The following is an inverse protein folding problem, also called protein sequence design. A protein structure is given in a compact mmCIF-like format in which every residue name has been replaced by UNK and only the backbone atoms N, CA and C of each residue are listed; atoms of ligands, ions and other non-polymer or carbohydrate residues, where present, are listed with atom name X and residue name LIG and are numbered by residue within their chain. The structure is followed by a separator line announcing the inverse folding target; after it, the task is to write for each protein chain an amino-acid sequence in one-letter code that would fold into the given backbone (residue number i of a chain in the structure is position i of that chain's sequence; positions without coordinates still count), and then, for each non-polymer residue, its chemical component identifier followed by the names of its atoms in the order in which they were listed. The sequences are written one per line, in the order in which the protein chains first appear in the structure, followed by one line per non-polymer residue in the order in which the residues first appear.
data_IF_938782050645
#
_entry.id   IF_938782050645
#
_cell.length_a   1.000
_cell.length_b   1.000
_cell.length_c   1.000
_cell.angle_alpha   90.00
_cell.angle_beta   90.00
_cell.angle_gamma   90.00
#
_symmetry.space_group_name_H-M   'P 1'
#
loop_
_entity.id
_entity.type
_entity.pdbx_description
1 polymer ?
#
# COMPACT_ATOMS: atom_id res chain seq x y z
N UNK A 1 -12.42 85.14 54.40
CA UNK A 1 -12.67 83.71 54.85
C UNK A 1 -13.63 83.20 53.90
N UNK A 2 -12.70 81.87 52.96
CA UNK A 2 -14.12 81.13 52.28
C UNK A 2 -13.90 81.23 50.75
N UNK A 3 -13.27 80.91 50.52
CA UNK A 3 -13.53 80.02 48.72
C UNK A 3 -14.58 79.95 48.10
N UNK A 4 -15.04 79.77 46.48
CA UNK A 4 -14.12 78.75 45.70
C UNK A 4 -14.10 79.03 44.15
N UNK A 5 -13.14 79.22 43.10
CA UNK A 5 -12.84 78.63 42.02
C UNK A 5 -14.17 78.45 41.26
N UNK A 6 -13.80 78.56 39.94
CA UNK A 6 -12.80 78.12 38.68
C UNK A 6 -13.14 78.98 37.83
N UNK A 7 -11.83 79.55 36.35
CA UNK A 7 -11.87 80.18 35.41
C UNK A 7 -11.87 79.53 33.97
N UNK A 8 -12.56 80.58 33.62
CA UNK A 8 -12.51 80.89 31.69
C UNK A 8 -12.01 80.01 31.06
N UNK A 9 -13.20 79.36 30.48
CA UNK A 9 -12.80 79.73 28.56
C UNK A 9 -11.21 79.30 28.06
N UNK A 10 -11.63 78.04 27.30
CA UNK A 10 -11.74 77.19 25.81
C UNK A 10 -10.70 78.14 25.08
N UNK A 11 -9.18 77.89 25.11
CA UNK A 11 -8.62 77.97 23.36
C UNK A 11 -7.17 76.97 23.68
N UNK A 12 -7.19 76.10 22.81
CA UNK A 12 -5.19 75.90 22.91
C UNK A 12 -5.39 74.49 22.35
N UNK A 13 -5.20 74.31 20.68
CA UNK A 13 -4.59 73.03 20.12
C UNK A 13 -4.32 72.20 20.32
N UNK A 14 -4.49 71.42 19.16
CA UNK A 14 -4.13 70.36 18.27
C UNK A 14 -4.89 68.90 18.29
N UNK A 15 -4.30 68.03 17.06
CA UNK A 15 -4.54 66.79 16.40
C UNK A 15 -5.87 66.68 15.89
N UNK A 16 -5.91 67.26 14.75
CA UNK A 16 -7.06 66.59 13.48
C UNK A 16 -5.88 65.82 12.76
N UNK A 17 -4.98 65.32 12.90
CA UNK A 17 -4.24 64.60 12.11
C UNK A 17 -4.16 62.75 12.39
N UNK A 18 -4.80 62.65 13.17
CA UNK A 18 -4.50 60.71 13.37
C UNK A 18 -5.69 59.78 12.82
N UNK A 19 -5.78 60.13 11.85
CA UNK A 19 -6.21 59.08 11.22
C UNK A 19 -5.73 57.85 10.40
N UNK A 20 -5.60 57.08 10.24
CA UNK A 20 -5.32 55.98 9.22
C UNK A 20 -3.71 55.88 8.73
N UNK A 21 -3.00 55.16 9.89
CA UNK A 21 -2.01 54.37 9.13
C UNK A 21 -2.19 53.21 10.90
N UNK A 22 -2.90 52.74 10.96
CA UNK A 22 -2.81 51.59 11.25
C UNK A 22 -3.26 50.21 10.26
N UNK A 23 -2.29 50.27 9.60
CA UNK A 23 -2.39 48.71 8.46
C UNK A 23 -2.12 48.05 8.99
N UNK A 24 -3.33 46.75 9.60
CA UNK A 24 -2.98 46.16 10.73
C UNK A 24 -2.40 45.12 9.34
N UNK A 25 -1.21 45.04 8.91
CA UNK A 25 -0.35 44.10 7.90
C UNK A 25 -1.07 42.62 8.59
N UNK A 26 -1.97 42.03 8.89
CA UNK A 26 -2.19 41.36 9.07
C UNK A 26 -0.98 39.80 7.73
N UNK A 27 0.22 40.28 8.28
CA UNK A 27 0.95 39.39 7.38
C UNK A 27 0.58 37.92 7.90
N UNK A 28 -0.28 37.18 7.55
CA UNK A 28 -0.72 35.70 7.43
C UNK A 28 0.80 35.29 6.01
N UNK A 29 1.83 35.14 6.89
CA UNK A 29 2.01 34.19 6.55
C UNK A 29 1.75 32.60 6.45
N UNK A 30 1.12 32.74 5.36
CA UNK A 30 0.43 31.21 4.97
C UNK A 30 1.79 30.68 5.17
N UNK A 31 2.53 29.86 6.62
CA UNK A 31 2.99 28.58 5.99
C UNK A 31 2.78 28.05 5.32
N UNK A 32 3.37 27.61 3.82
CA UNK A 32 3.02 26.71 3.08
C UNK A 32 2.88 25.01 4.39
N UNK A 33 1.66 24.77 4.56
CA UNK A 33 1.65 23.54 5.29
C UNK A 33 1.91 22.30 4.10
N UNK A 34 3.21 22.20 3.87
CA UNK A 34 3.49 21.51 2.86
C UNK A 34 3.04 19.69 3.54
N UNK A 35 1.69 19.50 2.98
CA UNK A 35 0.40 17.93 3.17
C UNK A 35 1.47 16.90 3.00
N UNK A 36 2.87 16.52 2.91
CA UNK A 36 4.01 15.81 2.95
C UNK A 36 3.94 14.42 4.55
N UNK A 37 5.05 14.14 4.83
CA UNK A 37 4.87 13.46 6.08
C UNK A 37 4.99 14.40 6.97
N UNK A 38 4.74 13.81 7.98
CA UNK A 38 4.51 15.06 9.41
C UNK A 38 4.81 14.27 10.73
N UNK A 39 5.45 14.43 11.66
CA UNK A 39 5.42 14.06 12.82
C UNK A 39 6.67 13.15 12.42
N UNK A 40 7.82 13.18 12.22
CA UNK A 40 8.88 12.43 11.96
C UNK A 40 10.00 12.38 13.02
N UNK A 41 10.13 11.06 13.41
CA UNK A 41 10.90 10.96 14.65
C UNK A 41 11.85 9.52 13.97
N UNK A 42 13.04 10.32 14.02
CA UNK A 42 14.35 9.21 13.83
C UNK A 42 14.35 8.10 15.19
N UNK A 43 13.96 6.86 14.92
CA UNK A 43 14.55 6.20 15.96
C UNK A 43 15.63 5.11 16.07
N UNK A 44 16.01 5.20 14.59
CA UNK A 44 17.54 4.39 14.01
C UNK A 44 18.00 5.22 13.13
N UNK A 45 19.44 4.66 12.99
CA UNK A 45 20.56 5.36 11.30
C UNK A 45 20.23 6.80 11.90
N UNK A 46 21.61 7.31 10.76
CA UNK A 46 21.57 8.75 10.35
C UNK A 46 20.14 9.28 9.04
N UNK A 47 19.73 10.00 9.47
CA UNK A 47 18.49 10.24 8.80
C UNK A 47 18.45 12.14 8.77
N UNK A 48 18.69 12.19 7.28
CA UNK A 48 18.39 13.87 7.33
C UNK A 48 17.35 14.46 6.24
N UNK A 49 16.23 15.15 6.49
CA UNK A 49 15.16 15.90 6.05
C UNK A 49 16.10 16.92 5.76
N UNK A 50 15.36 17.45 4.09
CA UNK A 50 15.37 18.75 3.44
C UNK A 50 14.60 19.02 2.53
N UNK A 51 13.58 19.90 3.00
CA UNK A 51 12.73 20.51 2.00
C UNK A 51 12.98 21.10 0.75
N UNK A 52 12.60 21.18 -0.42
CA UNK A 52 13.22 21.82 -1.90
C UNK A 52 11.98 22.04 -2.59
N UNK A 53 11.28 23.04 -2.21
CA UNK A 53 9.86 23.61 -2.95
C UNK A 53 8.69 22.22 -2.48
N UNK A 54 8.48 21.73 -3.62
CA UNK A 54 7.48 20.63 -3.44
C UNK A 54 8.21 19.37 -3.11
N UNK A 55 9.17 19.15 -2.79
CA UNK A 55 10.21 17.81 -3.00
C UNK A 55 10.56 18.03 -1.65
N UNK A 56 9.93 16.67 -0.52
CA UNK A 56 10.88 16.40 0.60
C UNK A 56 11.88 15.58 0.22
N UNK A 57 12.81 15.66 0.34
CA UNK A 57 14.28 14.93 0.16
C UNK A 57 14.62 13.98 1.49
N UNK A 58 14.93 12.96 1.36
CA UNK A 58 15.10 12.02 3.38
C UNK A 58 16.28 11.04 2.49
N UNK A 59 17.73 11.30 3.23
CA UNK A 59 18.35 10.87 3.44
C UNK A 59 18.93 10.15 4.41
N UNK A 60 18.69 9.17 4.00
CA UNK A 60 19.03 7.82 5.23
C UNK A 60 20.29 6.99 5.04
N UNK A 61 21.05 6.50 6.56
CA UNK A 61 21.36 5.25 6.51
C UNK A 61 20.75 3.48 6.01
N UNK A 62 21.71 2.88 5.88
CA UNK A 62 21.48 1.41 5.45
C UNK A 62 20.55 1.18 7.14
N UNK A 63 19.05 0.15 7.48
CA UNK A 63 18.69 -0.06 8.32
C UNK A 63 18.24 1.54 8.95
N UNK A 64 17.55 2.07 8.55
CA UNK A 64 17.29 3.42 9.23
C UNK A 64 15.91 3.09 9.08
N UNK A 65 15.06 3.78 10.91
CA UNK A 65 13.92 3.28 11.17
C UNK A 65 13.43 4.98 11.62
N UNK A 66 12.64 5.07 10.43
CA UNK A 66 11.75 6.70 11.22
C UNK A 66 9.95 6.15 11.31
N UNK A 67 9.73 6.92 12.56
CA UNK A 67 8.19 6.82 13.20
C UNK A 67 7.37 8.14 12.45
N UNK A 68 6.59 7.81 11.84
CA UNK A 68 5.88 9.06 11.49
C UNK A 68 4.55 9.09 11.96
N UNK A 69 3.51 10.52 12.20
CA UNK A 69 2.61 10.62 12.43
C UNK A 69 1.48 10.30 11.19
N UNK A 70 1.90 11.40 10.86
CA UNK A 70 1.53 10.37 8.97
C UNK A 70 1.75 10.97 8.15
N UNK A 71 1.82 9.76 6.84
CA UNK A 71 2.30 9.50 5.70
C UNK A 71 1.86 9.47 4.57
N UNK A 72 1.31 11.15 3.98
CA UNK A 72 0.88 11.56 2.74
C UNK A 72 1.49 12.39 1.76
N UNK A 73 1.30 11.75 0.64
CA UNK A 73 2.01 12.75 -0.40
C UNK A 73 1.00 13.26 -1.30
N UNK A 74 0.36 14.78 -1.48
CA UNK A 74 -0.46 15.15 -2.15
C UNK A 74 0.29 14.95 -4.10
N UNK A 75 -0.71 15.06 -4.56
CA UNK A 75 -0.57 15.43 -6.00
C UNK A 75 0.07 16.81 -6.21
N UNK A 76 0.82 16.50 -7.38
CA UNK A 76 1.83 17.28 -7.04
C UNK A 76 3.49 17.51 -6.38
N UNK A 77 3.31 16.62 -4.99
CA UNK A 77 4.23 17.04 -4.34
C UNK A 77 5.28 15.69 -4.24
N UNK A 78 6.49 15.63 -4.23
CA UNK A 78 7.27 14.43 -4.30
C UNK A 78 7.99 14.34 -2.92
N UNK A 79 8.33 12.77 -2.62
CA UNK A 79 9.35 12.56 -1.08
C UNK A 79 9.97 11.37 -1.96
N UNK A 80 11.56 11.94 -1.79
CA UNK A 80 12.54 11.50 -2.10
C UNK A 80 13.73 10.33 -1.19
N UNK A 81 13.28 9.62 -1.30
CA UNK A 81 14.36 8.24 -0.22
C UNK A 81 15.64 8.17 -0.69
N UNK A 82 16.79 9.01 -0.45
CA UNK A 82 18.57 8.75 -0.80
C UNK A 82 19.45 8.01 0.42
N UNK A 83 18.60 7.04 0.06
CA UNK A 83 19.95 5.90 0.57
C UNK A 83 20.99 5.43 0.07
N UNK A 84 22.37 4.45 1.06
CA UNK A 84 23.61 4.27 0.21
C UNK A 84 23.89 3.19 -0.95
N UNK A 85 22.67 2.51 -1.32
CA UNK A 85 22.81 1.59 -2.60
C UNK A 85 21.10 0.78 -2.82
N UNK A 86 21.25 0.69 -3.91
CA UNK A 86 19.57 0.18 -4.08
C UNK A 86 19.35 -1.27 -3.19
N UNK A 87 20.56 -2.19 -2.79
CA UNK A 87 20.22 -3.40 -1.32
C UNK A 87 19.85 -2.09 0.15
N UNK A 88 20.30 -1.24 0.22
CA UNK A 88 19.72 -0.56 1.79
C UNK A 88 18.02 -0.68 2.13
N UNK A 89 18.16 -0.71 2.93
CA UNK A 89 16.36 -0.80 3.57
C UNK A 89 16.12 0.36 4.57
N UNK A 90 14.92 0.83 4.14
CA UNK A 90 14.58 2.03 5.35
C UNK A 90 13.41 1.68 5.73
N UNK A 91 12.77 2.08 6.98
CA UNK A 91 11.83 1.49 7.60
C UNK A 91 10.91 2.88 7.72
N UNK A 92 10.02 3.28 6.58
CA UNK A 92 8.85 4.41 7.38
C UNK A 92 7.85 3.89 7.68
N UNK A 93 7.39 3.89 8.92
CA UNK A 93 6.24 3.81 10.19
C UNK A 93 5.29 4.30 10.21
N UNK A 94 3.89 4.40 9.96
CA UNK A 94 2.90 5.54 10.31
C UNK A 94 2.44 4.91 11.66
N UNK A 95 2.39 5.67 12.74
CA UNK A 95 2.18 5.26 14.40
C UNK A 95 0.76 6.57 14.54
N UNK A 96 0.26 6.70 13.63
CA UNK A 96 -1.02 8.00 13.79
C UNK A 96 -2.52 7.08 13.30
N UNK A 97 -3.29 7.73 13.30
CA UNK A 97 -4.54 7.30 12.86
C UNK A 97 -5.34 6.94 11.29
N UNK A 98 -4.77 7.50 10.87
CA UNK A 98 -4.94 7.86 9.60
C UNK A 98 -4.02 6.71 8.52
N UNK A 99 -4.94 6.29 7.48
CA UNK A 99 -4.25 5.54 6.00
C UNK A 99 -3.33 6.74 5.83
N UNK A 100 -2.28 6.31 4.78
CA UNK A 100 -1.64 6.73 4.17
C UNK A 100 -2.50 6.84 2.69
N UNK A 101 -2.37 8.23 2.65
CA UNK A 101 -2.68 8.68 1.18
C UNK A 101 -1.71 9.44 0.40
N UNK A 102 -1.58 8.65 -0.91
CA UNK A 102 -0.07 8.84 -1.83
C UNK A 102 -0.31 9.33 -3.04
N UNK A 103 -1.06 10.42 -3.69
CA UNK A 103 -1.51 11.13 -4.95
C UNK A 103 -0.52 11.73 -5.29
N UNK A 104 0.61 11.97 -5.02
CA UNK A 104 2.22 12.50 -5.72
C UNK A 104 3.13 11.51 -5.90
N UNK A 105 4.50 11.68 -6.25
CA UNK A 105 5.75 10.96 -6.28
C UNK A 105 6.34 10.36 -5.19
N UNK A 106 6.49 9.01 -5.50
CA UNK A 106 7.48 8.74 -4.10
C UNK A 106 8.85 8.26 -4.23
N UNK A 107 10.10 8.60 -4.38
CA UNK A 107 10.85 7.98 -5.27
C UNK A 107 12.32 7.33 -4.04
N UNK A 108 12.65 6.22 -4.28
CA UNK A 108 13.80 5.58 -3.61
C UNK A 108 14.19 4.59 -3.84
N UNK A 109 15.82 5.33 -4.37
CA UNK A 109 17.07 4.48 -4.64
C UNK A 109 16.99 2.96 -3.87
N UNK A 110 16.32 2.38 -3.19
CA UNK A 110 16.61 1.34 -2.72
C UNK A 110 15.33 0.73 -1.67
N UNK A 111 15.28 -0.10 -0.77
CA UNK A 111 14.29 -1.14 -0.12
C UNK A 111 13.36 0.00 0.57
N UNK A 112 11.66 0.61 -0.01
CA UNK A 112 11.25 1.06 1.06
C UNK A 112 10.06 0.38 1.82
N UNK A 113 10.02 0.17 3.03
CA UNK A 113 9.24 0.21 3.81
C UNK A 113 8.42 0.58 4.38
N UNK A 114 7.31 0.79 3.89
CA UNK A 114 5.79 1.75 3.94
C UNK A 114 5.00 0.74 4.70
N UNK A 115 4.51 1.06 6.37
CA UNK A 115 4.01 0.39 7.16
C UNK A 115 2.84 1.06 7.50
N UNK A 116 1.62 0.90 7.50
CA UNK A 116 0.53 1.69 8.58
C UNK A 116 -0.36 1.01 8.67
N UNK A 117 -1.19 0.47 9.89
CA UNK A 117 -2.33 -0.34 10.25
C UNK A 117 -3.54 0.11 9.33
N UNK A 118 -3.67 1.27 9.91
CA UNK A 118 -5.10 2.12 8.64
C UNK A 118 -5.33 1.96 7.26
N UNK A 119 -4.21 1.90 6.50
CA UNK A 119 -3.98 1.77 5.17
C UNK A 119 -3.16 2.06 4.22
N UNK A 120 -3.04 1.45 3.30
CA UNK A 120 -2.10 2.51 2.50
C UNK A 120 -2.56 2.76 0.90
N UNK A 121 -2.85 3.86 0.80
CA UNK A 121 -3.82 4.06 -0.60
C UNK A 121 -2.88 5.44 -1.89
N UNK A 122 -2.53 4.17 -2.42
CA UNK A 122 -1.96 4.95 -4.13
C UNK A 122 -3.25 5.80 -5.11
N UNK A 123 -3.21 6.55 -5.16
CA UNK A 123 -4.28 7.36 -6.16
C UNK A 123 -3.97 7.22 -7.47
N UNK A 124 -4.78 7.46 -8.14
CA UNK A 124 -4.70 7.28 -9.78
C UNK A 124 -3.45 8.15 -10.14
N UNK A 125 -3.20 9.33 -9.37
CA UNK A 125 -2.19 10.15 -9.68
C UNK A 125 -0.67 9.75 -9.20
N UNK A 126 -0.15 8.52 -8.62
CA UNK A 126 0.25 8.27 -7.29
C UNK A 126 1.26 7.92 -8.53
N UNK A 127 2.68 8.13 -8.54
CA UNK A 127 4.17 7.64 -9.24
C UNK A 127 4.89 7.00 -8.29
N UNK A 128 5.56 5.60 -7.56
CA UNK A 128 6.25 5.12 -7.41
C UNK A 128 7.43 4.48 -7.75
N UNK A 129 8.61 4.90 -7.84
CA UNK A 129 9.67 4.22 -8.55
C UNK A 129 10.89 3.76 -7.29
N UNK A 130 11.12 2.46 -6.82
CA UNK A 130 11.64 2.30 -5.71
C UNK A 130 12.65 1.06 -5.90
N UNK A 131 14.10 0.43 -5.76
CA UNK A 131 14.18 -0.42 -5.73
C UNK A 131 13.63 -1.72 -5.42
N UNK A 132 13.01 -1.36 -3.91
CA UNK A 132 11.64 -2.30 -3.53
C UNK A 132 11.05 -1.48 -2.27
N UNK A 133 9.34 -1.76 -2.77
CA UNK A 133 8.45 -1.43 -2.39
C UNK A 133 7.70 -2.49 -1.27
N UNK A 134 7.88 -2.50 -0.60
CA UNK A 134 6.91 -2.90 0.65
C UNK A 134 5.21 -2.05 1.55
N UNK A 135 4.49 -2.43 1.19
CA UNK A 135 2.99 -1.45 1.40
C UNK A 135 2.92 -2.50 2.38
N UNK A 136 2.40 -2.45 3.53
CA UNK A 136 1.85 -2.92 4.36
C UNK A 136 0.86 -2.36 5.39
N UNK A 137 -0.13 -2.68 5.30
CA UNK A 137 -1.52 -2.11 5.95
C UNK A 137 -1.16 -3.20 7.54
N UNK A 138 0.09 -2.90 8.02
CA UNK A 138 0.33 -3.40 9.49
C UNK A 138 1.50 -3.18 9.73
N UNK A 139 2.33 -3.76 10.90
CA UNK A 139 3.88 -3.03 11.09
C UNK A 139 4.53 -4.46 11.03
N UNK A 140 5.59 -4.25 11.33
CA UNK A 140 7.16 -4.82 11.06
C UNK A 140 7.70 -4.73 12.72
N UNK A 141 8.32 -5.09 13.23
CA UNK A 141 8.80 -5.00 14.52
C UNK A 141 10.21 -4.45 14.51
N UNK A 142 10.94 -3.63 15.15
CA UNK A 142 12.35 -3.45 14.95
C UNK A 142 13.53 -4.23 14.64
N UNK A 143 13.22 -5.16 15.88
CA UNK A 143 14.19 -6.67 15.94
C UNK A 143 13.81 -7.10 14.13
N UNK A 144 12.88 -7.29 13.67
CA UNK A 144 12.63 -8.37 12.69
C UNK A 144 12.89 -7.56 11.58
N UNK A 145 12.72 -6.75 11.47
CA UNK A 145 13.07 -5.39 10.40
C UNK A 145 14.77 -5.61 10.52
N UNK A 146 15.33 -5.37 11.60
CA UNK A 146 17.22 -5.28 11.43
C UNK A 146 17.51 -6.78 11.03
N UNK A 147 17.26 -7.89 11.25
CA UNK A 147 17.39 -9.08 11.11
C UNK A 147 16.88 -9.78 9.43
N UNK A 148 16.56 -8.73 8.67
CA UNK A 148 15.90 -8.55 7.68
C UNK A 148 14.81 -9.96 7.51
N UNK A 149 14.15 -10.59 8.51
CA UNK A 149 13.31 -11.42 8.66
C UNK A 149 11.43 -10.26 8.51
N UNK A 150 11.25 -10.25 6.82
CA UNK A 150 9.95 -10.03 6.73
C UNK A 150 8.85 -10.54 7.50
N UNK A 151 8.71 -10.14 8.69
CA UNK A 151 7.17 -10.56 9.12
C UNK A 151 6.53 -9.39 10.00
N UNK A 152 5.73 -9.17 9.54
CA UNK A 152 4.59 -8.19 9.54
C UNK A 152 3.49 -8.88 10.10
N UNK A 153 2.62 -8.20 11.26
CA UNK A 153 1.84 -8.46 12.26
C UNK A 153 1.11 -7.43 12.38
N UNK A 154 -0.07 -7.41 12.88
CA UNK A 154 -1.15 -6.40 13.45
C UNK A 154 -1.57 -6.10 11.63
N UNK A 155 -2.33 -6.73 10.95
CA UNK A 155 -2.32 -6.94 9.49
C UNK A 155 -4.10 -6.12 9.77
N UNK A 156 -4.47 -5.34 9.78
CA UNK A 156 -6.03 -4.37 9.61
C UNK A 156 -6.49 -3.58 8.31
N UNK A 157 -6.00 -2.61 7.83
CA UNK A 157 -6.31 -2.19 6.78
C UNK A 157 -6.27 -2.79 5.63
N UNK A 158 -6.55 -1.63 4.80
CA UNK A 158 -6.35 -2.30 3.01
C UNK A 158 -5.55 -1.62 2.61
N UNK A 159 -4.94 -2.32 1.30
CA UNK A 159 -3.66 -1.76 0.80
C UNK A 159 -4.49 -1.36 -0.83
N UNK A 160 -4.48 -0.54 -1.31
CA UNK A 160 -4.88 -0.05 -2.69
C UNK A 160 -4.17 0.11 -3.64
N UNK A 161 -3.93 0.03 -5.00
CA UNK A 161 -3.00 0.53 -5.83
C UNK A 161 -4.18 1.35 -6.75
N UNK A 162 -4.64 2.40 -7.57
CA UNK A 162 -4.67 3.17 -8.60
C UNK A 162 -4.06 3.84 -8.90
N UNK A 163 -2.47 3.92 -9.03
CA UNK A 163 -1.52 4.44 -9.83
C UNK A 163 -0.52 3.80 -10.81
N UNK A 164 0.27 4.07 -10.88
CA UNK A 164 1.96 3.39 -10.90
C UNK A 164 2.79 2.89 -9.57
N UNK A 165 3.23 1.68 -9.75
CA UNK A 165 3.95 1.21 -9.05
C UNK A 165 5.19 1.01 -9.76
N UNK A 166 6.62 0.93 -9.82
CA UNK A 166 7.46 0.46 -10.51
C UNK A 166 8.86 0.17 -9.69
N UNK A 167 9.14 -1.02 -9.27
CA UNK A 167 10.14 -1.66 -8.83
C UNK A 167 10.76 -2.72 -9.38
N UNK A 168 11.76 -3.07 -8.66
CA UNK A 168 12.44 -4.67 -9.07
C UNK A 168 11.94 -5.91 -7.43
N UNK A 169 10.59 -5.05 -7.04
CA UNK A 169 10.35 -5.88 -6.29
C UNK A 169 8.64 -4.91 -5.64
N UNK A 170 7.78 -5.95 -5.27
CA UNK A 170 6.39 -5.00 -4.69
C UNK A 170 5.80 -5.89 -4.07
N UNK A 171 5.60 -5.62 -2.76
CA UNK A 171 4.78 -6.24 -1.90
C UNK A 171 3.72 -5.52 -1.19
N UNK A 172 2.45 -5.97 -1.28
CA UNK A 172 1.34 -5.28 -1.06
C UNK A 172 0.51 -6.36 -0.28
N UNK A 173 0.79 -6.10 1.51
CA UNK A 173 0.31 -6.65 2.22
C UNK A 173 -1.10 -5.80 2.89
N UNK A 174 -2.37 -6.78 3.04
CA UNK A 174 -3.74 -5.74 3.71
C UNK A 174 -3.87 -7.19 4.15
N UNK A 175 -5.43 -6.54 4.91
CA UNK A 175 -6.77 -7.62 5.41
C UNK A 175 -7.24 -7.62 3.75
N UNK A 176 -7.21 -6.54 2.94
CA UNK A 176 -7.77 -5.97 1.43
C UNK A 176 -6.22 -5.86 1.02
N UNK A 177 -6.22 -6.07 -0.46
CA UNK A 177 -5.17 -5.72 -1.50
C UNK A 177 -5.97 -5.67 -3.07
N UNK A 178 -6.06 -4.38 -3.42
CA UNK A 178 -6.51 -3.63 -4.69
C UNK A 178 -5.77 -3.23 -5.52
N UNK A 179 -5.56 -3.62 -6.81
CA UNK A 179 -4.72 -3.00 -7.89
C UNK A 179 -5.92 -2.74 -9.03
N UNK A 180 -5.89 -1.73 -9.39
CA UNK A 180 -6.78 -0.88 -10.57
C UNK A 180 -5.70 0.06 -11.35
N UNK A 181 -4.47 0.44 -10.75
CA UNK A 181 -3.71 1.14 -11.55
C UNK A 181 -2.41 -0.64 -12.26
N UNK A 182 -1.46 0.51 -12.11
CA UNK A 182 -0.63 -0.35 -12.90
C UNK A 182 1.04 -0.88 -11.87
N UNK A 183 1.41 -2.09 -11.70
CA UNK A 183 2.62 -2.22 -11.27
C UNK A 183 3.53 -2.93 -12.13
N UNK A 184 4.59 -2.17 -12.25
CA UNK A 184 5.80 -2.80 -13.21
C UNK A 184 6.58 -3.40 -12.47
N UNK A 185 7.06 -4.55 -12.79
CA UNK A 185 8.17 -5.14 -12.08
C UNK A 185 9.00 -5.84 -13.08
N UNK A 186 9.70 -5.63 -13.74
CA UNK A 186 10.12 -6.19 -14.80
C UNK A 186 11.41 -7.29 -14.44
N UNK A 187 11.16 -8.91 -14.77
CA UNK A 187 11.80 -9.67 -14.24
C UNK A 187 12.14 -10.10 -12.66
N UNK A 188 11.71 -9.06 -11.80
CA UNK A 188 11.23 -9.10 -10.31
C UNK A 188 9.89 -10.07 -10.00
N UNK A 189 9.91 -9.62 -9.04
CA UNK A 189 8.40 -10.22 -7.69
C UNK A 189 7.41 -9.36 -7.54
N UNK A 190 6.39 -9.36 -7.92
CA UNK A 190 4.67 -9.04 -7.22
C UNK A 190 4.16 -9.47 -6.22
N UNK A 191 4.17 -9.72 -4.81
CA UNK A 191 3.00 -10.14 -3.99
C UNK A 191 1.87 -9.38 -3.63
N UNK A 192 0.63 -9.76 -3.80
CA UNK A 192 -0.36 -9.17 -3.29
C UNK A 192 -1.22 -9.85 -2.17
N UNK A 193 -0.97 -9.97 -0.88
CA UNK A 193 -1.35 -10.59 0.10
C UNK A 193 -2.46 -10.08 1.10
N UNK A 194 -3.63 -11.11 0.90
CA UNK A 194 -4.38 -10.73 1.89
C UNK A 194 -4.44 -11.65 3.21
N UNK A 195 -4.76 -10.93 4.07
CA UNK A 195 -4.41 -11.89 5.71
C UNK A 195 -4.76 -11.19 6.89
N UNK A 196 -5.33 -11.88 7.67
CA UNK A 196 -5.24 -11.52 8.90
C UNK A 196 -4.71 -12.64 9.82
N UNK A 197 -3.73 -11.57 10.43
CA UNK A 197 -2.41 -11.63 11.88
C UNK A 197 -1.60 -11.68 11.12
N UNK A 198 -0.50 -12.71 11.13
CA UNK A 198 1.26 -12.58 11.11
C UNK A 198 1.14 -12.67 9.77
N UNK A 199 2.02 -12.49 8.74
CA UNK A 199 2.66 -12.63 7.40
C UNK A 199 3.86 -12.76 7.17
N UNK A 200 4.72 -13.59 6.60
CA UNK A 200 5.59 -13.90 6.78
C UNK A 200 5.77 -14.12 5.02
N UNK A 201 7.10 -13.08 4.69
CA UNK A 201 7.28 -12.83 3.05
C UNK A 201 8.64 -13.87 3.36
N UNK A 202 8.69 -14.72 2.67
CA UNK A 202 10.17 -15.61 2.58
C UNK A 202 10.34 -16.04 1.01
N UNK A 203 11.75 -15.31 0.69
CA UNK A 203 12.30 -16.00 -0.57
C UNK A 203 12.72 -17.04 -0.23
N UNK A 204 12.29 -18.50 -0.83
CA UNK A 204 12.91 -19.90 -1.02
C UNK A 204 12.72 -19.98 -2.13
N UNK A 205 14.37 -20.82 -2.55
CA UNK A 205 14.04 -21.48 -3.97
C UNK A 205 13.58 -20.79 -5.22
N UNK A 206 13.65 -19.01 -5.00
CA UNK A 206 13.21 -18.23 -5.87
C UNK A 206 11.62 -17.91 -5.71
N UNK A 207 10.84 -19.07 -5.27
CA UNK A 207 9.56 -18.47 -4.83
C UNK A 207 9.00 -17.84 -3.84
N UNK A 208 8.16 -16.83 -3.74
CA UNK A 208 7.83 -16.14 -2.22
C UNK A 208 6.52 -16.61 -1.63
N UNK A 209 7.29 -17.34 -0.33
CA UNK A 209 5.77 -17.96 0.29
C UNK A 209 5.71 -16.97 1.46
N UNK A 210 4.14 -16.78 1.02
CA UNK A 210 3.31 -16.37 2.18
C UNK A 210 3.31 -17.75 3.17
N UNK A 211 3.66 -17.19 4.41
CA UNK A 211 2.92 -18.03 5.25
C UNK A 211 2.09 -17.02 6.51
N UNK A 212 0.81 -17.38 6.37
CA UNK A 212 -0.27 -16.60 7.00
C UNK A 212 0.34 -17.63 8.27
N UNK A 213 0.29 -17.25 9.49
CA UNK A 213 -0.12 -17.79 10.69
C UNK A 213 -1.44 -17.36 11.48
N UNK A 214 -2.13 -18.29 11.12
CA UNK A 214 -3.71 -18.38 11.86
C UNK A 214 -3.73 -17.95 13.11
N UNK A 215 -4.48 -16.70 13.61
CA UNK A 215 -4.47 -16.36 14.64
C UNK A 215 -5.47 -16.98 15.62
N UNK A 216 -4.32 -17.76 16.54
CA UNK A 216 -4.60 -18.27 18.10
C UNK A 216 -5.05 -16.86 18.85
N UNK A 217 -6.77 -16.95 18.54
CA UNK A 217 -6.84 -15.92 19.93
C UNK A 217 -6.47 -15.76 20.88
N UNK A 218 -6.05 -14.74 22.06
CA UNK A 218 -5.52 -14.24 23.19
C UNK A 218 -5.75 -12.96 23.22
N UNK A 219 -7.02 -12.61 23.75
CA UNK A 219 -7.54 -11.34 24.26
C UNK A 219 -7.12 -10.37 24.46
N UNK A 220 -6.58 -9.28 23.42
CA UNK A 220 -5.86 -7.89 24.16
C UNK A 220 -6.70 -7.14 24.45
N UNK A 221 -6.37 -6.53 25.76
CA UNK A 221 -7.77 -5.70 26.39
C UNK A 221 -8.35 -4.68 25.34
N UNK A 222 -9.65 -4.34 25.87
CA UNK A 222 -10.58 -3.02 25.47
C UNK A 222 -9.84 -2.17 26.47
N UNK A 223 -9.74 -1.16 25.47
CA UNK A 223 -10.12 0.42 25.93
C UNK A 223 -9.84 1.64 24.27
N UNK A 224 -10.68 1.62 23.86
CA UNK A 224 -10.73 2.97 23.39
C UNK A 224 -12.02 3.50 22.16
N UNK A 225 -13.30 4.03 22.52
CA UNK A 225 -13.97 4.55 21.92
C UNK A 225 -14.33 4.44 20.50
N UNK A 226 -15.39 3.70 20.39
CA UNK A 226 -16.05 3.66 18.53
C UNK A 226 -17.07 5.30 18.72
N UNK A 227 -16.49 5.88 17.47
CA UNK A 227 -17.58 6.58 17.67
C UNK A 227 -18.53 5.62 16.66
N UNK A 228 -20.15 6.15 16.20
CA UNK A 228 -21.17 5.56 15.54
C UNK A 228 -21.12 5.77 14.29
N UNK A 229 -21.28 4.77 13.29
CA UNK A 229 -21.53 5.16 12.08
C UNK A 229 -22.92 5.04 11.66
N UNK A 230 -23.13 5.63 10.54
CA UNK A 230 -24.68 6.06 10.12
C UNK A 230 -25.40 4.55 9.49
N UNK A 231 -26.64 4.90 9.95
CA UNK A 231 -27.75 3.67 9.40
C UNK A 231 -27.75 3.39 7.52
N UNK A 232 -28.09 2.02 7.49
CA UNK A 232 -27.57 1.74 6.23
C UNK A 232 -29.23 2.38 5.49
N UNK A 233 -28.77 2.32 4.46
CA UNK A 233 -29.99 2.47 2.55
C UNK A 233 -30.50 1.06 2.21
N UNK A 234 -31.59 0.55 2.00
CA UNK A 234 -31.91 -0.90 2.26
C UNK A 234 -31.88 -1.35 0.52
N UNK A 235 -31.35 -0.60 -0.23
CA UNK A 235 -31.71 -0.87 -1.89
C UNK A 235 -31.09 -1.94 -2.35
N UNK A 236 -29.63 -2.14 -2.15
CA UNK A 236 -28.97 -3.19 -2.54
C UNK A 236 -28.75 -4.09 -1.95
N UNK A 237 -29.10 -5.44 -2.48
CA UNK A 237 -28.67 -6.99 -1.84
C UNK A 237 -27.14 -7.24 -2.27
N UNK A 238 -26.59 -6.28 -2.06
CA UNK A 238 -24.88 -6.47 -1.91
C UNK A 238 -24.84 -5.60 0.04
N UNK A 239 -25.64 -6.67 0.45
CA UNK A 239 -25.65 -6.25 1.56
C UNK A 239 -24.50 -6.06 2.17
N UNK A 240 -23.27 -5.31 2.71
CA UNK A 240 -23.05 -4.43 3.86
C UNK A 240 -22.58 -5.39 4.85
N UNK A 241 -22.23 -7.17 4.82
CA UNK A 241 -20.97 -8.14 5.51
C UNK A 241 -19.93 -8.58 4.95
N UNK A 242 -19.76 -8.51 3.59
CA UNK A 242 -18.57 -8.84 2.66
C UNK A 242 -17.41 -7.70 2.18
N UNK A 243 -17.12 -6.25 3.28
CA UNK A 243 -16.42 -5.45 2.97
C UNK A 243 -15.15 -5.82 4.12
N UNK A 244 -15.81 -6.74 4.98
CA UNK A 244 -14.50 -6.96 5.87
C UNK A 244 -13.99 -8.90 5.28
N UNK A 245 -14.62 -9.72 4.54
CA UNK A 245 -13.98 -10.46 3.70
C UNK A 245 -12.75 -10.18 3.56
N UNK A 246 -11.55 -11.09 4.01
CA UNK A 246 -10.04 -11.14 3.36
C UNK A 246 -9.95 -11.34 1.80
N UNK A 247 -9.89 -10.10 1.60
CA UNK A 247 -10.08 -10.18 -0.47
C UNK A 247 -8.60 -9.49 -1.38
N UNK A 248 -8.25 -10.33 -2.68
CA UNK A 248 -7.59 -9.65 -3.15
C UNK A 248 -8.38 -9.58 -4.77
N UNK A 249 -7.98 -8.10 -4.76
CA UNK A 249 -8.35 -7.85 -6.43
C UNK A 249 -7.61 -7.35 -7.35
N UNK A 250 -7.75 -7.73 -8.17
CA UNK A 250 -6.73 -6.89 -9.74
C UNK A 250 -8.32 -7.21 -10.77
N UNK A 251 -8.01 -6.09 -11.13
CA UNK A 251 -8.61 -5.02 -12.47
C UNK A 251 -7.78 -3.98 -13.13
N UNK A 252 -6.42 -4.29 -12.34
CA UNK A 252 -5.20 -3.61 -13.57
C UNK A 252 -4.16 -4.66 -13.97
N UNK A 253 -3.31 -4.05 -13.98
CA UNK A 253 -2.03 -4.36 -14.92
C UNK A 253 -1.23 -4.96 -13.91
N UNK A 254 -0.60 -6.05 -13.82
CA UNK A 254 0.40 -6.43 -13.29
C UNK A 254 1.54 -7.00 -14.27
N UNK A 255 2.70 -6.76 -14.51
CA UNK A 255 3.59 -6.99 -15.07
C UNK A 255 5.07 -7.30 -14.28
N UNK A 256 5.43 -8.62 -14.56
CA UNK A 256 6.55 -9.03 -13.46
C UNK A 256 7.34 -10.46 -13.61
N UNK A 257 8.12 -10.71 -13.47
CA UNK A 257 8.77 -12.29 -13.51
C UNK A 257 8.31 -12.94 -12.65
N UNK A 258 8.16 -12.84 -11.62
CA UNK A 258 7.00 -14.03 -10.62
C UNK A 258 5.90 -12.96 -10.26
N UNK A 259 4.76 -13.03 -10.10
CA UNK A 259 3.40 -12.45 -9.08
C UNK A 259 3.02 -13.83 -8.10
N UNK A 260 2.53 -13.19 -7.13
CA UNK A 260 1.82 -14.67 -6.08
C UNK A 260 1.32 -13.35 -6.11
N UNK A 261 -0.31 -13.71 -6.15
CA UNK A 261 -1.81 -13.23 -5.93
C UNK A 261 -2.58 -14.19 -4.88
N UNK A 262 -3.35 -14.31 -3.39
CA UNK A 262 -3.69 -14.82 -2.83
C UNK A 262 -3.40 -14.41 -1.16
N UNK A 263 -4.36 -15.27 -0.50
CA UNK A 263 -4.46 -15.24 0.92
C UNK A 263 -5.16 -16.27 1.51
N UNK A 264 -4.36 -16.84 2.98
CA UNK A 264 -5.10 -17.71 3.45
C UNK A 264 -6.57 -17.72 3.46
N UNK A 265 -7.56 -18.32 3.35
CA UNK A 265 -9.18 -18.18 3.58
C UNK A 265 -9.52 -17.11 2.51
N UNK A 266 -8.85 -16.60 1.90
CA UNK A 266 -9.32 -15.02 0.99
C UNK A 266 -9.92 -15.39 -0.27
N UNK A 267 -10.85 -14.44 -0.67
CA UNK A 267 -11.66 -14.41 -1.65
C UNK A 267 -10.81 -13.37 -2.93
N UNK A 268 -10.20 -14.19 -4.27
CA UNK A 268 -9.75 -13.66 -5.09
C UNK A 268 -10.79 -13.40 -6.29
N UNK A 269 -10.37 -12.02 -6.43
CA UNK A 269 -11.24 -11.81 -8.11
C UNK A 269 -10.00 -11.51 -8.78
N UNK A 270 -9.65 -11.70 -10.33
CA UNK A 270 -8.74 -11.20 -11.25
C UNK A 270 -9.79 -11.58 -12.52
N UNK A 271 -9.70 -9.54 -13.01
CA UNK A 271 -10.38 -9.68 -13.95
C UNK A 271 -9.32 -8.70 -14.95
N UNK A 272 -8.38 -8.14 -14.34
CA UNK A 272 -7.45 -7.41 -15.24
C UNK A 272 -6.18 -8.37 -16.09
N UNK A 273 -5.19 -7.71 -16.34
CA UNK A 273 -4.00 -8.24 -17.07
C UNK A 273 -2.90 -8.91 -15.55
N UNK A 274 -2.72 -10.23 -15.38
CA UNK A 274 -1.19 -10.31 -15.19
C UNK A 274 -0.08 -10.83 -16.00
N UNK A 275 0.49 -10.39 -16.76
CA UNK A 275 2.06 -10.51 -17.46
C UNK A 275 2.92 -10.47 -16.68
N UNK A 276 3.34 -12.34 -16.93
CA UNK A 276 4.87 -12.92 -16.47
C UNK A 276 5.01 -13.51 -17.73
N UNK A 277 5.24 -12.61 -19.03
CA UNK A 277 5.73 -13.10 -20.14
C UNK A 277 7.10 -12.85 -20.45
N UNK A 278 7.92 -13.73 -20.94
CA UNK A 278 9.39 -13.16 -21.07
C UNK A 278 9.71 -13.78 -22.60
N UNK A 279 9.72 -12.45 -23.47
CA UNK A 279 10.03 -12.50 -24.39
C UNK A 279 11.02 -12.97 -25.42
N UNK A 280 12.56 -13.05 -24.10
CA UNK A 280 13.33 -13.26 -24.66
C UNK A 280 14.35 -14.97 -23.77
N UNK A 281 13.11 -14.96 -23.15
CA UNK A 281 13.83 -16.49 -22.74
C UNK A 281 12.19 -17.72 -22.12
N UNK A 282 12.82 -18.26 -20.46
CA UNK A 282 11.36 -18.57 -20.14
C UNK A 282 10.25 -17.85 -19.83
N UNK A 283 9.01 -18.62 -19.80
CA UNK A 283 7.85 -17.55 -19.18
C UNK A 283 8.38 -17.90 -17.92
N UNK A 284 7.57 -16.68 -17.04
CA UNK A 284 6.93 -16.33 -15.62
C UNK A 284 6.63 -17.35 -14.73
N UNK A 285 6.17 -16.81 -13.86
CA UNK A 285 6.04 -17.77 -12.74
C UNK A 285 4.69 -16.65 -12.52
N UNK A 286 3.26 -17.40 -12.34
CA UNK A 286 1.93 -16.71 -11.68
C UNK A 286 1.81 -18.37 -10.65
N UNK A 287 1.37 -17.68 -9.42
CA UNK A 287 0.67 -18.32 -8.42
C UNK A 287 -0.71 -17.43 -7.82
N UNK A 288 -1.87 -17.77 -8.01
CA UNK A 288 -3.39 -17.38 -7.45
C UNK A 288 -3.57 -18.69 -6.53
N UNK A 289 -4.00 -17.82 -5.29
CA UNK A 289 -4.33 -18.94 -3.97
C UNK A 289 -5.43 -17.78 -3.36
N UNK A 290 -6.52 -19.10 -3.16
CA UNK A 290 -7.20 -18.33 -1.64
C UNK A 290 -8.13 -19.67 -1.32
N UNK A 291 -8.99 -19.21 -0.67
CA UNK A 291 -10.74 -19.71 -0.67
C UNK A 291 -11.39 -19.87 -2.11
N UNK A 292 -11.62 -18.49 -2.18
CA UNK A 292 -12.72 -18.42 -3.52
C UNK A 292 -12.06 -17.39 -4.45
N UNK A 293 -12.05 -18.29 -5.91
CA UNK A 293 -11.14 -17.69 -6.60
C UNK A 293 -12.02 -17.49 -8.05
N UNK A 294 -11.86 -16.24 -8.28
CA UNK A 294 -12.40 -15.77 -9.67
C UNK A 294 -11.45 -15.44 -10.66
N UNK A 295 -11.53 -15.76 -11.98
CA UNK A 295 -10.94 -15.40 -12.76
C UNK A 295 -12.15 -15.07 -14.17
N UNK A 296 -12.28 -13.70 -14.13
CA UNK A 296 -13.20 -13.29 -15.19
C UNK A 296 -12.67 -11.90 -16.05
N UNK A 297 -13.28 -12.25 -17.51
CA UNK A 297 -12.39 -11.43 -18.38
C UNK A 297 -10.80 -11.16 -18.06
N UNK A 298 -10.13 -12.21 -17.56
CA UNK A 298 -8.33 -11.89 -17.07
C UNK A 298 -7.74 -12.53 -18.35
N UNK A 299 -6.47 -11.44 -18.46
CA UNK A 299 -5.49 -12.17 -19.30
C UNK A 299 -4.70 -12.57 -18.56
N UNK A 300 -4.01 -13.76 -18.39
CA UNK A 300 -2.85 -14.24 -17.33
C UNK A 300 -2.01 -14.68 -18.62
N UNK A 301 -1.38 -14.32 -18.53
CA UNK A 301 0.08 -14.75 -19.25
C UNK A 301 1.43 -15.22 -18.72
N UNK A 302 2.23 -16.17 -18.96
CA UNK A 302 3.23 -16.66 -18.32
C UNK A 302 3.85 -17.04 -19.69
N UNK A 303 4.00 -16.86 -20.92
CA UNK A 303 4.46 -17.47 -22.12
C UNK A 303 6.00 -16.98 -22.35
N UNK A 304 6.78 -17.74 -22.77
CA UNK A 304 8.15 -17.50 -22.94
C UNK A 304 8.77 -17.27 -24.48
N UNK A 305 9.63 -16.96 -25.20
CA UNK A 305 10.24 -17.56 -26.06
C UNK A 305 10.88 -18.62 -26.29
N UNK A 306 11.65 -18.90 -25.51
CA UNK A 306 12.37 -20.28 -25.02
C UNK A 306 11.71 -21.45 -24.61
N UNK A 307 10.50 -21.45 -24.19
CA UNK A 307 9.70 -22.48 -23.02
C UNK A 307 8.83 -21.32 -22.26
N UNK A 308 7.77 -21.96 -21.64
CA UNK A 308 6.87 -21.87 -21.01
C UNK A 308 6.79 -21.37 -19.45
N UNK A 309 6.35 -20.82 -19.09
CA UNK A 309 6.39 -20.79 -17.41
C UNK A 309 5.51 -21.64 -16.52
N UNK A 310 5.03 -21.36 -15.60
CA UNK A 310 3.99 -22.19 -14.46
C UNK A 310 3.13 -20.92 -14.05
N UNK A 311 1.81 -21.74 -14.45
CA UNK A 311 0.66 -20.78 -13.81
C UNK A 311 0.09 -22.05 -12.95
N UNK A 312 0.11 -20.82 -11.57
CA UNK A 312 -1.14 -22.01 -10.58
C UNK A 312 -2.08 -21.39 -10.05
N UNK A 313 -3.47 -22.14 -10.05
CA UNK A 313 -4.48 -21.53 -9.69
C UNK A 313 -5.06 -22.51 -8.44
N UNK A 314 -4.80 -22.25 -7.38
CA UNK A 314 -4.97 -23.28 -6.11
C UNK A 314 -5.91 -22.81 -4.83
N UNK A 315 -7.24 -23.25 -5.15
CA UNK A 315 -8.07 -22.92 -4.25
C UNK A 315 -7.67 -24.20 -2.98
N UNK A 316 -7.92 -23.10 -1.91
CA UNK A 316 -7.96 -24.58 -1.00
C UNK A 316 -8.39 -24.26 0.53
N UNK A 317 -9.50 -24.69 1.09
CA UNK A 317 -9.67 -24.36 2.42
C UNK A 317 -8.51 -24.37 3.02
N UNK A 318 -8.33 -23.70 4.24
CA UNK A 318 -7.86 -24.06 5.29
C UNK A 318 -8.78 -24.60 6.88
N UNK A 319 -10.24 -24.21 6.58
CA UNK A 319 -10.86 -24.48 7.82
C UNK A 319 -11.13 -25.70 7.93
N UNK A 320 -10.84 -26.43 9.00
CA UNK A 320 -11.00 -28.42 8.62
C UNK A 320 -12.46 -28.70 8.82
N UNK A 321 -13.43 -27.75 8.82
CA UNK A 321 -15.03 -27.35 8.60
C UNK A 321 -15.71 -28.07 7.23
N UNK A 322 -16.19 -29.39 7.08
CA UNK A 322 -16.16 -30.10 6.27
C UNK A 322 -17.16 -29.39 5.02
N UNK A 323 -17.94 -28.26 5.63
CA UNK A 323 -18.71 -27.66 4.54
C UNK A 323 -18.51 -26.23 3.73
N UNK A 324 -16.97 -25.78 4.29
CA UNK A 324 -16.61 -24.58 3.49
C UNK A 324 -16.03 -25.28 2.30
N UNK A 325 -16.50 -25.24 1.28
CA UNK A 325 -15.71 -25.95 0.15
C UNK A 325 -14.63 -24.81 -0.85
N UNK A 326 -14.02 -25.00 -1.11
CA UNK A 326 -12.95 -24.21 -1.86
C UNK A 326 -13.34 -24.01 -3.39
N UNK A 327 -13.29 -22.54 -4.29
CA UNK A 327 -14.01 -23.06 -5.24
C UNK A 327 -12.85 -21.65 -6.50
N UNK A 328 -12.66 -22.32 -7.60
CA UNK A 328 -12.36 -21.53 -8.97
C UNK A 328 -13.44 -21.55 -9.65
N UNK A 329 -13.88 -20.72 -10.12
CA UNK A 329 -14.27 -19.69 -11.43
C UNK A 329 -13.68 -19.35 -12.28
N UNK A 330 -13.58 -19.89 -13.71
CA UNK A 330 -12.81 -19.14 -14.62
C UNK A 330 -13.95 -19.28 -15.86
N UNK A 331 -14.45 -17.39 -16.26
CA UNK A 331 -14.70 -17.04 -17.56
C UNK A 331 -14.21 -17.64 -18.76
N UNK A 332 -15.57 -17.70 -19.42
CA UNK A 332 -15.49 -18.15 -21.32
C UNK A 332 -14.16 -17.22 -21.86
N UNK A 333 -14.49 -15.46 -21.67
CA UNK A 333 -13.39 -14.79 -21.84
C UNK A 333 -11.91 -14.49 -20.93
N UNK A 334 -11.36 -15.17 -20.18
CA UNK A 334 -10.66 -15.34 -20.05
C UNK A 334 -9.46 -16.19 -20.40
N UNK A 335 -8.33 -15.16 -20.56
CA UNK A 335 -7.28 -16.13 -21.31
C UNK A 335 -6.23 -16.49 -20.65
N UNK A 336 -5.56 -17.56 -20.44
CA UNK A 336 -4.58 -18.70 -19.73
C UNK A 336 -3.45 -18.82 -20.59
N UNK A 337 -1.89 -18.30 -20.31
CA UNK A 337 -1.22 -19.14 -21.67
C UNK A 337 -0.04 -18.97 -21.03
N UNK A 338 0.67 -20.13 -21.07
CA UNK A 338 2.08 -20.46 -20.63
C UNK A 338 2.75 -21.12 -21.76
N UNK A 339 2.61 -20.35 -22.92
CA UNK A 339 2.92 -21.22 -24.55
C UNK A 339 4.41 -20.89 -24.70
N UNK A 340 4.79 -21.63 -25.35
CA UNK A 340 6.64 -21.48 -26.16
C UNK A 340 6.35 -20.75 -27.54
N UNK A 341 6.73 -19.52 -27.47
CA UNK A 341 6.88 -18.69 -28.72
C UNK A 341 7.58 -19.37 -29.89
N UNK A 342 9.03 -19.56 -29.68
CA UNK A 342 9.97 -19.71 -30.29
C UNK A 342 10.77 -21.16 -30.63
N UNK A 343 11.02 -21.79 -29.78
CA UNK A 343 11.57 -22.89 -28.88
C UNK A 343 11.43 -23.56 -27.55
N UNK A 344 11.31 -24.51 -27.43
CA UNK A 344 11.41 -25.28 -26.29
C UNK A 344 9.58 -25.59 -25.90
N UNK A 345 9.42 -26.40 -24.91
CA UNK A 345 8.27 -26.88 -24.45
C UNK A 345 7.10 -25.88 -23.58
N UNK A 346 6.04 -26.24 -24.22
CA UNK A 346 5.07 -25.33 -23.21
C UNK A 346 4.88 -25.37 -21.53
N UNK A 347 4.79 -24.20 -21.12
CA UNK A 347 4.83 -24.22 -19.45
C UNK A 347 3.89 -25.39 -18.97
N UNK A 348 3.59 -25.02 -17.62
CA UNK A 348 2.54 -25.92 -16.98
C UNK A 348 0.84 -24.74 -16.51
N UNK A 349 0.13 -25.28 -16.42
CA UNK A 349 -0.86 -24.60 -15.96
C UNK A 349 -1.59 -25.70 -15.12
N UNK A 350 -1.61 -25.47 -13.59
CA UNK A 350 -2.71 -26.37 -13.04
C UNK A 350 -3.72 -25.23 -12.16
N UNK A 351 -5.39 -25.92 -12.29
CA UNK A 351 -5.78 -25.55 -11.66
C UNK A 351 -6.68 -26.37 -10.88
N UNK A 352 -6.67 -26.17 -9.18
CA UNK A 352 -7.51 -27.09 -8.44
C UNK A 352 -7.67 -26.37 -7.56
N UNK A 353 -9.62 -26.79 -6.88
CA UNK A 353 -9.99 -26.29 -5.84
C UNK A 353 -11.52 -27.77 -5.50
N UNK A 354 -12.09 -27.46 -4.74
CA UNK A 354 -12.95 -28.94 -3.89
C UNK A 354 -14.32 -28.40 -5.27
N UNK A 355 -14.84 -27.21 -5.46
CA UNK A 355 -15.56 -26.87 -6.74
C UNK A 355 -14.93 -26.03 -7.63
N UNK A 356 -14.83 -26.85 -8.97
CA UNK A 356 -14.03 -26.10 -10.47
C UNK A 356 -15.18 -25.95 -11.15
N UNK A 357 -15.35 -24.67 -11.89
CA UNK A 357 -16.19 -24.29 -13.18
C UNK A 357 -15.17 -23.50 -14.44
N UNK A 358 -15.04 -23.84 -15.31
CA UNK A 358 -14.46 -23.46 -16.32
C UNK A 358 -15.88 -23.14 -17.24
N UNK A 359 -15.97 -22.23 -17.82
CA UNK A 359 -17.11 -22.18 -18.92
C UNK A 359 -16.29 -21.97 -20.33
#
# INVERSE_FOLDING_TARGET
MKSQTYPNSRNGLDVRTALVFLVITILALSAAVYAGPHGAKVVRGKVQFTQQGDTLVIKASNNSIINFRSFNIPAGETVRFVLPSSSSRVLSRVTGGAASQIDGMLVCNGRLYLTNYAGVNFGSTAVVNAAALYAVAGNISDRDFLRKADRFSGIAGAVTNDGMLQAQAVHLVGTQVANSGSIIVPAGVVTMTAASGEVYLVERDGHFLVKVAGASASPAPAAAAAAPLPEANPTNPLAVGDMYSLAVQNTGTVKAGRVAVGGEGAKVDVSGTIDAANPTGRGGDVRITGQQISVAAAAIDASGATGGGEIVILASNTDKSRFAKSSVFVSSDSIISASAGVSGNGGRITVKADDLAMV
#
